data_IF_606076861258
#
_entry.id   IF_606076861258
#
_cell.length_a   1.000
_cell.length_b   1.000
_cell.length_c   1.000
_cell.angle_alpha   90.00
_cell.angle_beta   90.00
_cell.angle_gamma   90.00
#
_symmetry.space_group_name_H-M   'P 1'
#
loop_
_entity.id
_entity.type
_entity.pdbx_description
1 polymer ?
#
# COMPACT_ATOMS: atom_id res chain seq x y z
N UNK A 1 -0.90 13.92 2.56
CA UNK A 1 -2.18 13.79 2.68
C UNK A 1 -2.64 14.36 0.92
N UNK A 2 -3.70 13.60 0.05
CA UNK A 2 -3.76 13.69 -1.18
C UNK A 2 -5.18 14.48 -1.61
N UNK A 3 -6.53 14.07 -0.81
CA UNK A 3 -7.44 14.18 -0.84
C UNK A 3 -7.78 15.36 -0.13
N UNK A 4 -7.15 15.93 0.49
CA UNK A 4 -6.87 17.51 1.54
C UNK A 4 -6.56 18.40 0.40
N UNK A 5 -5.18 18.21 -0.08
CA UNK A 5 -4.71 18.97 -0.88
C UNK A 5 -4.20 18.58 -2.28
N UNK A 6 -4.48 19.75 -3.14
CA UNK A 6 -4.17 20.25 -4.25
C UNK A 6 -4.75 18.59 -5.67
N UNK A 7 -3.87 18.67 -6.31
CA UNK A 7 -4.43 17.26 -7.53
C UNK A 7 -4.10 16.14 -6.85
N UNK A 8 -5.51 15.64 -6.76
CA UNK A 8 -5.91 13.77 -6.53
C UNK A 8 -6.00 13.17 -7.44
N UNK A 9 -5.09 12.19 -7.47
CA UNK A 9 -5.55 10.99 -8.26
C UNK A 9 -6.64 9.91 -7.31
N UNK A 10 -7.97 9.50 -7.96
CA UNK A 10 -8.62 8.41 -7.41
C UNK A 10 -9.08 7.28 -8.64
N UNK A 11 -8.99 5.89 -7.31
CA UNK A 11 -9.62 5.05 -7.80
C UNK A 11 -10.46 4.51 -7.36
N UNK A 12 -11.59 4.23 -8.24
CA UNK A 12 -12.77 3.02 -6.95
C UNK A 12 -12.76 2.03 -7.39
N UNK A 13 -12.86 0.70 -6.26
CA UNK A 13 -12.86 -0.73 -6.55
C UNK A 13 -14.32 -1.00 -5.63
N UNK A 14 -14.93 -2.13 -6.58
CA UNK A 14 -16.41 -2.65 -6.04
C UNK A 14 -15.75 -3.94 -4.43
N UNK A 15 -15.71 -3.67 -3.80
CA UNK A 15 -15.47 -4.60 -1.93
C UNK A 15 -16.90 -5.55 -2.45
N UNK A 16 -15.99 -7.05 -2.51
CA UNK A 16 -16.88 -8.25 -2.18
C UNK A 16 -16.40 -9.10 -1.20
N UNK A 17 -17.53 -9.18 -0.18
CA UNK A 17 -17.26 -9.83 0.86
C UNK A 17 -18.52 -9.69 1.86
N UNK A 18 -17.94 -10.43 3.10
CA UNK A 18 -19.35 -9.27 4.16
C UNK A 18 -19.00 -8.53 4.68
N UNK A 19 -19.67 -7.28 4.56
CA UNK A 19 -19.64 -5.94 5.72
C UNK A 19 -18.68 -6.37 7.17
N UNK A 20 -17.78 -5.75 7.23
CA UNK A 20 -17.66 -5.80 8.88
C UNK A 20 -18.59 -4.73 9.65
N UNK A 21 -18.56 -5.48 10.56
CA UNK A 21 -19.03 -4.41 11.59
C UNK A 21 -18.14 -3.56 12.62
N UNK A 22 -18.55 -2.73 13.54
CA UNK A 22 -16.99 -1.80 14.00
C UNK A 22 -16.32 -2.25 14.60
N UNK A 23 -16.47 -3.18 15.09
CA UNK A 23 -15.53 -4.22 15.83
C UNK A 23 -14.65 -4.91 15.16
N UNK A 24 -15.55 -5.89 14.47
CA UNK A 24 -14.34 -6.48 13.39
C UNK A 24 -13.76 -5.64 12.37
N UNK A 25 -14.29 -4.68 11.85
CA UNK A 25 -13.68 -3.16 11.39
C UNK A 25 -12.34 -2.82 11.97
N UNK A 26 -12.48 -2.58 13.10
CA UNK A 26 -11.17 -2.03 13.91
C UNK A 26 -10.18 -3.00 14.46
N UNK A 27 -10.75 -4.25 14.88
CA UNK A 27 -10.13 -5.84 14.60
C UNK A 27 -8.99 -5.88 13.93
N UNK A 28 -9.52 -5.69 12.71
CA UNK A 28 -8.76 -6.02 11.23
C UNK A 28 -7.61 -4.75 11.02
N UNK A 29 -7.81 -3.56 11.59
CA UNK A 29 -7.39 -1.86 11.07
C UNK A 29 -5.91 -2.79 11.96
N UNK A 30 -6.31 -3.23 13.83
CA UNK A 30 -4.92 -3.16 14.46
C UNK A 30 -4.44 -4.44 14.19
N UNK A 31 -4.78 -5.92 13.92
CA UNK A 31 -3.97 -6.79 13.42
C UNK A 31 -3.09 -6.29 12.74
N UNK A 32 -3.36 -5.77 11.30
CA UNK A 32 -2.60 -5.47 10.53
C UNK A 32 -2.07 -3.98 10.51
N UNK A 33 -2.25 -3.28 11.07
CA UNK A 33 -1.39 -1.75 11.65
C UNK A 33 0.17 -1.92 11.31
N UNK A 34 0.43 -0.56 10.34
CA UNK A 34 1.89 -0.64 10.48
C UNK A 34 2.82 -0.64 11.92
N UNK A 35 4.17 -1.39 11.57
CA UNK A 35 5.28 -1.30 11.80
C UNK A 35 6.01 -1.19 11.58
N UNK A 36 7.04 -0.03 12.34
CA UNK A 36 7.95 0.42 11.80
C UNK A 36 9.17 -0.93 11.48
N UNK A 37 10.52 -0.77 10.94
CA UNK A 37 11.36 -1.23 10.85
C UNK A 37 12.11 -1.84 12.31
N UNK A 38 12.06 -3.27 12.01
CA UNK A 38 13.26 -3.27 13.01
C UNK A 38 14.43 -3.72 12.35
N UNK A 39 14.98 -3.99 13.14
CA UNK A 39 17.01 -4.10 12.39
C UNK A 39 16.58 -5.66 11.49
N UNK A 40 17.93 -5.75 10.51
CA UNK A 40 17.52 -6.72 9.57
C UNK A 40 17.85 -5.70 7.91
N UNK A 41 17.50 -7.18 7.23
CA UNK A 41 17.30 -6.21 5.76
C UNK A 41 16.34 -6.36 5.01
N UNK A 42 15.35 -6.23 5.86
CA UNK A 42 13.52 -5.70 5.56
C UNK A 42 14.03 -4.61 4.44
N UNK A 43 13.60 -4.14 3.66
CA UNK A 43 13.69 -2.56 2.86
C UNK A 43 12.67 -2.29 2.51
N UNK A 44 11.29 -2.97 2.57
CA UNK A 44 9.80 -2.01 2.50
C UNK A 44 8.63 -3.20 3.35
N UNK A 45 8.13 -2.55 4.02
CA UNK A 45 6.99 -2.90 5.13
C UNK A 45 6.04 -1.54 5.06
N UNK A 46 4.47 -2.70 4.89
CA UNK A 46 3.65 -1.54 4.80
C UNK A 46 2.25 -1.96 6.44
N UNK A 47 0.97 -1.17 6.51
CA UNK A 47 0.41 -1.54 7.16
C UNK A 47 -0.89 -0.47 7.48
N UNK A 48 -2.04 -0.29 8.04
CA UNK A 48 -2.65 0.34 8.74
C UNK A 48 -2.45 1.92 9.40
N UNK A 49 -2.79 2.79 8.91
CA UNK A 49 -2.47 4.01 9.59
C UNK A 49 -3.84 4.81 9.75
N UNK A 50 -4.06 6.12 10.90
CA UNK A 50 -5.37 7.12 10.82
C UNK A 50 -4.64 7.91 9.00
N UNK A 51 -5.72 8.33 8.47
CA UNK A 51 -5.48 8.76 7.30
C UNK A 51 -4.93 10.45 7.62
N UNK A 52 -5.50 11.04 8.38
CA UNK A 52 -5.06 12.09 8.79
C UNK A 52 -3.50 12.46 9.16
N UNK A 53 -2.89 11.61 9.94
CA UNK A 53 -1.06 11.14 10.48
C UNK A 53 -1.20 10.08 10.45
N UNK A 54 -0.10 9.47 9.37
CA UNK A 54 0.21 8.16 8.92
C UNK A 54 1.33 7.72 10.25
N UNK A 55 1.76 8.46 10.73
CA UNK A 55 2.27 8.01 12.47
C UNK A 55 1.57 7.84 13.86
N UNK A 56 -0.07 7.66 13.58
CA UNK A 56 -1.16 7.26 14.76
C UNK A 56 -1.60 5.70 13.68
N UNK A 57 -0.82 4.93 14.65
CA UNK A 57 -0.79 3.34 14.34
C UNK A 57 -1.52 2.59 15.53
N UNK A 58 -2.37 1.68 15.75
CA UNK A 58 -3.71 1.72 14.85
C UNK A 58 -4.61 3.21 14.43
N UNK A 59 -5.07 2.82 13.54
CA UNK A 59 -6.24 4.00 13.21
C UNK A 59 -6.89 4.74 14.67
N UNK A 60 -7.07 5.86 14.93
CA UNK A 60 -8.13 6.23 16.17
C UNK A 60 -9.75 5.57 15.52
N UNK A 61 -10.11 5.36 16.97
CA UNK A 61 -11.67 4.01 16.68
C UNK A 61 -12.51 5.49 15.87
N UNK A 62 -12.06 6.52 16.95
CA UNK A 62 -13.49 7.54 16.28
C UNK A 62 -13.47 8.03 15.51
N UNK A 63 -12.00 8.34 14.73
CA UNK A 63 -12.41 8.82 13.54
C UNK A 63 -12.42 7.69 12.05
N UNK A 64 -11.95 6.38 12.09
CA UNK A 64 -11.91 5.38 11.26
C UNK A 64 -13.83 5.14 10.90
N UNK A 65 -15.01 5.42 11.94
CA UNK A 65 -16.45 4.92 11.40
C UNK A 65 -16.44 7.28 11.14
N UNK A 66 -16.87 7.27 9.70
CA UNK A 66 -17.78 8.35 9.68
C UNK A 66 -19.02 8.09 8.64
N UNK A 67 -20.09 8.15 9.81
CA UNK A 67 -21.36 7.78 9.36
C UNK A 67 -21.71 6.48 8.64
N UNK A 68 -21.72 6.35 7.56
CA UNK A 68 -21.88 5.35 6.32
C UNK A 68 -20.28 4.74 5.38
N UNK A 69 -18.98 5.74 6.34
CA UNK A 69 -17.76 5.31 5.74
C UNK A 69 -16.88 5.19 6.67
N UNK A 70 -16.14 4.06 6.54
CA UNK A 70 -14.81 3.62 6.82
C UNK A 70 -13.75 4.55 6.04
N UNK A 71 -13.26 5.58 6.76
CA UNK A 71 -11.74 5.98 6.52
C UNK A 71 -10.74 5.88 7.36
N UNK A 72 -9.18 5.10 6.38
CA UNK A 72 -8.21 4.95 6.73
C UNK A 72 -6.95 4.91 5.81
N UNK A 73 -5.77 5.12 6.41
CA UNK A 73 -4.63 4.82 5.25
C UNK A 73 -3.75 3.84 5.61
N UNK A 74 -3.31 3.34 3.85
CA UNK A 74 -2.20 2.52 3.72
C UNK A 74 -1.30 2.91 3.71
N UNK A 75 0.14 2.69 4.42
CA UNK A 75 1.59 3.24 4.96
C UNK A 75 2.03 2.09 4.40
N UNK A 76 2.86 2.84 3.26
CA UNK A 76 4.16 2.06 2.72
C UNK A 76 5.51 2.76 3.06
N UNK A 77 6.26 2.15 3.40
CA UNK A 77 7.59 2.62 3.91
C UNK A 77 8.66 1.89 3.48
N UNK A 78 9.90 2.48 2.89
CA UNK A 78 10.88 1.83 2.06
C UNK A 78 12.12 2.49 2.81
N UNK A 79 13.11 1.71 2.99
CA UNK A 79 14.14 2.11 3.05
C UNK A 79 15.51 1.05 1.72
N UNK A 80 16.42 1.66 1.73
CA UNK A 80 17.25 1.42 0.93
C UNK A 80 19.08 1.93 1.13
N UNK A 81 19.71 1.23 0.69
CA UNK A 81 21.20 1.67 0.70
C UNK A 81 21.51 1.63 -0.67
N UNK A 82 22.22 2.70 -1.10
CA UNK A 82 22.95 2.91 -2.37
C UNK A 82 23.96 1.95 -2.73
N UNK A 83 23.72 1.07 -3.73
CA UNK A 83 24.26 0.31 -4.63
C UNK A 83 25.95 -0.11 -4.68
N UNK A 84 25.99 1.39 -4.89
CA UNK A 84 27.65 1.84 -4.68
C UNK A 84 27.80 2.16 -3.57
N UNK A 85 27.52 2.50 -2.32
CA UNK A 85 27.78 2.65 -1.04
C UNK A 85 28.19 1.30 -0.46
N UNK A 86 26.96 0.50 -1.00
CA UNK A 86 26.74 -0.37 -0.44
C UNK A 86 28.22 -1.50 -0.40
N UNK A 87 28.47 -1.24 -2.09
CA UNK A 87 30.06 -2.19 -2.37
C UNK A 87 30.78 -1.44 -1.92
N UNK A 88 31.00 -0.11 -1.66
CA UNK A 88 32.17 0.90 -0.96
C UNK A 88 32.67 -0.14 0.19
N UNK A 89 31.76 0.16 0.84
CA UNK A 89 31.69 0.00 2.42
C UNK A 89 32.08 -1.71 2.78
N UNK A 90 31.83 -2.64 1.49
CA UNK A 90 31.70 -3.97 1.83
C UNK A 90 33.09 -4.06 1.11
N UNK A 91 34.07 -3.46 -0.02
CA UNK A 91 35.07 -3.85 -0.16
C UNK A 91 36.10 -3.39 1.31
N UNK A 92 35.88 -1.86 1.63
CA UNK A 92 36.49 -1.75 2.78
C UNK A 92 36.53 -2.75 3.88
N UNK A 93 35.73 -3.48 4.40
CA UNK A 93 35.27 -4.07 5.03
C UNK A 93 36.11 -5.42 4.98
N UNK A 94 36.14 -6.32 3.82
CA UNK A 94 36.65 -7.23 3.06
C UNK A 94 38.74 -6.74 3.05
N UNK A 95 39.08 -5.55 2.66
CA UNK A 95 40.56 -5.17 2.58
C UNK A 95 40.49 -5.14 4.65
N UNK A 96 40.02 -4.95 5.26
CA UNK A 96 40.56 -4.71 6.81
C UNK A 96 40.62 -6.02 7.14
N UNK A 97 39.65 -7.27 7.25
CA UNK A 97 39.70 -8.18 7.31
C UNK A 97 40.73 -8.83 7.00
N UNK A 98 41.17 -8.99 5.12
CA UNK A 98 42.16 -9.52 4.78
C UNK A 98 43.26 -9.70 5.73
N UNK A 99 43.30 -8.62 6.46
CA UNK A 99 44.59 -7.31 6.66
C UNK A 99 45.24 -8.16 8.30
N UNK A 100 44.13 -8.08 8.94
CA UNK A 100 43.57 -8.82 10.41
C UNK A 100 44.01 -10.00 10.50
N UNK A 101 43.49 -11.21 9.11
CA UNK A 101 43.53 -12.10 9.48
C UNK A 101 44.82 -13.52 8.46
N UNK A 102 45.79 -12.53 8.01
CA UNK A 102 46.44 -12.25 7.28
C UNK A 102 46.35 -13.62 5.64
N UNK A 103 45.19 -12.95 5.48
CA UNK A 103 44.50 -14.13 4.12
C UNK A 103 44.41 -13.51 2.74
N UNK A 104 45.34 -14.20 2.51
CA UNK A 104 45.03 -13.70 0.73
C UNK A 104 43.85 -13.41 0.13
N UNK A 105 42.92 -14.78 0.59
CA UNK A 105 41.76 -14.72 -0.43
C UNK A 105 40.41 -14.93 0.88
N UNK A 106 39.30 -14.51 0.69
CA UNK A 106 37.77 -14.83 1.27
C UNK A 106 37.00 -15.21 -0.01
N UNK A 107 36.43 -16.34 0.37
CA UNK A 107 35.77 -17.44 -0.04
C UNK A 107 34.34 -16.62 -0.18
N UNK A 108 33.96 -17.09 -1.72
CA UNK A 108 32.75 -16.10 -2.08
C UNK A 108 31.50 -15.76 -0.90
N UNK A 109 30.64 -17.68 -0.04
CA UNK A 109 30.14 -17.66 0.60
C UNK A 109 30.25 -16.34 2.24
N UNK A 110 31.46 -16.56 2.50
CA UNK A 110 32.08 -15.74 3.45
C UNK A 110 31.98 -14.16 2.89
N UNK A 111 32.31 -13.14 2.33
CA UNK A 111 32.07 -12.32 0.94
C UNK A 111 30.47 -11.68 1.12
N UNK A 112 29.42 -13.12 0.90
CA UNK A 112 27.92 -12.90 0.92
C UNK A 112 27.72 -12.31 2.13
N UNK A 113 28.14 -13.29 3.02
CA UNK A 113 27.53 -13.28 4.68
C UNK A 113 28.19 -12.15 5.25
N UNK A 114 29.68 -10.85 4.42
CA UNK A 114 30.00 -9.94 4.89
C UNK A 114 29.08 -8.92 4.59
N UNK A 115 28.56 -9.05 3.23
CA UNK A 115 28.17 -7.73 2.41
C UNK A 115 26.59 -7.86 3.49
N UNK A 116 25.65 -8.81 3.72
CA UNK A 116 24.28 -8.86 4.23
C UNK A 116 24.56 -8.32 5.47
N UNK A 117 25.60 -8.79 6.37
CA UNK A 117 26.45 -7.54 7.89
C UNK A 117 26.33 -6.22 7.57
N UNK A 118 26.67 -5.74 6.94
CA UNK A 118 27.01 -4.56 6.13
C UNK A 118 26.25 -4.13 5.87
N UNK A 119 25.25 -4.68 5.01
CA UNK A 119 24.24 -4.33 4.47
C UNK A 119 22.51 -3.71 5.72
N UNK A 120 22.95 -4.74 6.41
CA UNK A 120 22.34 -4.25 7.98
C UNK A 120 22.60 -3.32 8.45
N UNK A 121 23.97 -3.06 8.67
CA UNK A 121 24.50 -2.00 9.44
C UNK A 121 24.12 -0.45 8.68
N UNK A 122 24.17 -0.71 7.66
CA UNK A 122 23.91 0.60 6.61
C UNK A 122 22.08 0.84 6.73
N UNK A 123 21.53 -0.12 6.72
CA UNK A 123 19.58 0.07 6.66
C UNK A 123 19.54 0.75 8.22
N UNK A 124 19.89 0.07 9.40
CA UNK A 124 19.84 1.06 10.33
C UNK A 124 20.35 2.01 10.80
N UNK A 125 21.02 2.95 9.86
CA UNK A 125 21.00 4.05 9.57
C UNK A 125 20.21 5.15 8.56
N UNK A 126 19.40 4.36 7.96
CA UNK A 126 18.64 5.07 6.88
C UNK A 126 17.04 5.16 7.45
N UNK A 127 16.85 6.29 7.41
CA UNK A 127 15.50 6.68 7.77
C UNK A 127 14.40 6.28 6.55
N UNK A 128 13.64 5.42 6.61
CA UNK A 128 12.54 4.85 5.79
C UNK A 128 11.78 6.35 5.10
N UNK A 129 11.69 5.89 3.69
CA UNK A 129 10.96 7.11 3.13
C UNK A 129 9.11 6.13 3.34
N UNK A 130 8.25 7.52 3.70
CA UNK A 130 6.98 6.93 4.20
C UNK A 130 5.93 7.61 2.46
N UNK A 131 5.17 6.09 2.21
CA UNK A 131 4.27 6.53 1.56
C UNK A 131 2.69 6.60 1.80
N UNK A 132 1.92 7.03 1.48
CA UNK A 132 0.45 6.71 2.21
C UNK A 132 -0.41 6.83 0.75
N UNK A 133 -0.80 6.13 1.27
CA UNK A 133 -2.71 5.68 0.45
C UNK A 133 -3.57 5.79 1.15
N UNK A 134 -5.11 6.91 0.97
CA UNK A 134 -6.20 6.68 1.64
C UNK A 134 -7.16 6.43 0.98
N UNK A 135 -7.88 5.93 2.13
CA UNK A 135 -9.20 4.60 1.80
C UNK A 135 -10.23 5.37 2.37
N UNK A 136 -11.26 5.31 1.99
CA UNK A 136 -12.21 5.58 1.82
C UNK A 136 -13.44 4.42 1.66
N UNK A 137 -14.09 3.93 2.81
CA UNK A 137 -14.68 2.57 2.32
C UNK A 137 -16.36 2.75 2.73
N UNK A 138 -17.40 3.01 1.40
CA UNK A 138 -18.76 2.92 2.16
C UNK A 138 -19.25 1.55 1.87
N UNK A 139 -19.09 1.55 3.39
CA UNK A 139 -19.97 0.21 4.38
C UNK A 139 -21.29 -0.28 3.68
N UNK A 140 -22.35 0.98 3.05
CA UNK A 140 -23.62 0.37 2.53
C UNK A 140 -23.67 0.33 1.36
N UNK A 141 -22.79 1.05 0.44
CA UNK A 141 -22.84 0.74 -0.95
C UNK A 141 -21.87 -0.13 -1.56
N UNK A 142 -20.92 -0.73 -0.92
CA UNK A 142 -19.55 -1.49 -1.15
C UNK A 142 -18.54 -1.25 -2.18
N UNK A 143 -18.72 0.47 -2.07
CA UNK A 143 -17.56 0.85 -3.20
C UNK A 143 -16.31 1.90 -2.24
N UNK A 144 -15.24 1.11 -2.85
CA UNK A 144 -13.77 1.94 -1.99
C UNK A 144 -13.23 2.73 -2.92
N UNK A 145 -13.29 3.73 -2.24
CA UNK A 145 -12.17 5.40 -3.66
C UNK A 145 -11.05 4.59 -2.37
N UNK A 146 -9.89 5.52 -3.00
CA UNK A 146 -8.86 4.90 -2.35
C UNK A 146 -7.64 6.18 -3.95
N UNK A 147 -6.58 6.53 -3.14
CA UNK A 147 -5.54 7.56 -3.57
C UNK A 147 -4.31 6.53 -4.20
N UNK A 148 -4.34 5.17 -4.15
CA UNK A 148 -3.44 4.22 -4.87
C UNK A 148 -3.56 4.53 -6.57
N UNK A 149 -2.89 5.15 -6.69
CA UNK A 149 -2.79 5.70 -8.41
C UNK A 149 -1.80 4.31 -9.24
N UNK A 150 -0.79 3.57 -8.68
CA UNK A 150 0.13 2.86 -9.22
C UNK A 150 -0.29 1.55 -8.83
N UNK A 151 -0.03 0.65 -9.93
CA UNK A 151 -0.32 -1.22 -9.44
C UNK A 151 0.01 -1.81 -8.53
N UNK A 152 1.91 -1.32 -8.24
CA UNK A 152 1.89 -1.60 -6.91
C UNK A 152 1.27 -1.11 -5.52
N UNK A 153 0.85 -0.20 -5.61
CA UNK A 153 0.32 0.60 -4.49
C UNK A 153 -1.43 -0.27 -4.39
N UNK A 154 -1.95 -0.50 -5.49
CA UNK A 154 -3.00 -0.69 -5.88
C UNK A 154 -2.81 -2.51 -5.54
N UNK A 155 -1.67 -3.31 -5.69
CA UNK A 155 -1.42 -4.63 -5.33
C UNK A 155 -1.66 -4.54 -4.22
N UNK A 156 -0.61 -3.93 -2.92
CA UNK A 156 -0.67 -3.72 -1.88
C UNK A 156 -1.44 -3.47 -1.20
N UNK A 157 -2.60 -2.79 -1.19
CA UNK A 157 -3.84 -2.68 -0.93
C UNK A 157 -4.61 -3.78 -1.13
N UNK A 158 -5.11 -4.33 -1.97
CA UNK A 158 -5.93 -5.33 -2.40
C UNK A 158 -5.66 -6.62 -1.43
N UNK A 159 -4.28 -7.02 -1.33
CA UNK A 159 -3.46 -8.07 -0.79
C UNK A 159 -3.71 -7.65 0.57
N UNK A 160 -3.75 -6.83 1.43
CA UNK A 160 -3.58 -6.11 2.83
C UNK A 160 -5.46 -5.98 3.06
N UNK A 161 -6.02 -5.45 2.11
CA UNK A 161 -7.57 -5.40 2.65
C UNK A 161 -8.31 -6.54 2.83
N UNK A 162 -7.97 -7.96 2.16
CA UNK A 162 -8.59 -9.29 1.74
C UNK A 162 -7.76 -10.21 2.93
N UNK A 163 -6.57 -9.37 3.46
CA UNK A 163 -6.10 -10.33 4.77
C UNK A 163 -6.73 -9.29 6.08
N UNK A 164 -7.09 -8.83 5.89
CA UNK A 164 -7.47 -7.30 7.32
C UNK A 164 -9.11 -7.65 7.45
N UNK A 165 -9.55 -8.15 6.32
CA UNK A 165 -11.40 -7.78 6.49
C UNK A 165 -11.84 -8.99 5.62
N UNK A 166 -11.04 -10.07 5.34
CA UNK A 166 -11.73 -11.06 4.69
C UNK A 166 -12.74 -10.89 3.27
N UNK A 167 -12.63 -9.75 2.45
CA UNK A 167 -13.57 -8.67 1.58
C UNK A 167 -11.71 -9.00 0.16
N UNK A 168 -12.42 -9.22 -0.91
CA UNK A 168 -11.55 -8.70 -2.22
C UNK A 168 -12.32 -7.12 -2.66
N UNK A 169 -11.09 -6.65 -3.18
CA UNK A 169 -11.73 -5.39 -4.40
C UNK A 169 -11.24 -5.46 -5.74
N UNK A 170 -11.80 -5.82 -6.75
CA UNK A 170 -12.14 -5.14 -7.77
C UNK A 170 -12.57 -4.04 -8.46
N UNK A 171 -11.70 -3.50 -9.29
CA UNK A 171 -11.73 -2.05 -10.09
C UNK A 171 -12.99 -1.93 -10.73
N UNK A 172 -13.29 -0.74 -10.38
CA UNK A 172 -15.00 -0.77 -10.56
C UNK A 172 -14.63 0.11 -12.26
N UNK A 173 -15.11 -1.17 -13.21
CA UNK A 173 -15.28 -0.71 -14.45
C UNK A 173 -16.30 0.08 -14.73
N UNK A 174 -16.57 1.10 -16.02
CA UNK A 174 -17.96 1.76 -16.12
C UNK A 174 -18.61 0.78 -16.29
N UNK A 175 -19.07 -0.58 -17.05
CA UNK A 175 -19.90 -1.08 -17.69
C UNK A 175 -20.37 -1.92 -16.20
N UNK A 176 -19.95 -2.00 -15.01
CA UNK A 176 -20.20 -2.95 -14.05
C UNK A 176 -21.07 -1.62 -12.98
N UNK A 177 -20.36 -0.33 -13.24
CA UNK A 177 -21.35 0.36 -12.76
C UNK A 177 -22.42 0.99 -12.69
N UNK A 178 -22.55 1.13 -14.08
CA UNK A 178 -23.81 1.56 -15.12
C UNK A 178 -24.71 -0.39 -14.55
N UNK A 179 -23.89 -1.23 -14.68
CA UNK A 179 -25.22 -2.46 -14.40
C UNK A 179 -25.78 -2.21 -13.06
N UNK A 180 -25.17 -1.86 -11.75
CA UNK A 180 -25.23 -1.13 -10.34
C UNK A 180 -26.50 -0.10 -10.60
N UNK A 181 -26.44 1.26 -11.27
CA UNK A 181 -26.96 1.94 -11.25
C UNK A 181 -28.46 1.72 -11.97
N UNK A 182 -28.42 0.85 -12.90
CA UNK A 182 -29.83 0.84 -13.96
C UNK A 182 -30.01 -0.75 -13.83
N UNK A 183 -30.54 -1.13 -12.72
CA UNK A 183 -30.34 -2.71 -12.22
C UNK A 183 -31.39 -3.29 -13.81
N UNK A 184 -32.33 -2.43 -13.93
CA UNK A 184 -33.44 -2.69 -14.65
C UNK A 184 -33.31 -2.96 -16.39
N UNK A 185 -31.67 -2.54 -16.94
CA UNK A 185 -31.26 -2.89 -17.83
C UNK A 185 -30.52 -4.12 -18.22
N UNK A 186 -30.38 -5.07 -19.56
CA UNK A 186 -30.20 -6.17 -19.80
C UNK A 186 -28.75 -5.91 -19.90
N UNK A 187 -27.26 -7.16 -19.54
CA UNK A 187 -26.09 -6.96 -19.90
C UNK A 187 -25.84 -6.59 -21.55
N UNK A 188 -27.14 -6.74 -22.69
CA UNK A 188 -26.98 -6.07 -23.99
C UNK A 188 -27.15 -5.03 -24.25
N UNK A 189 -28.28 -4.56 -23.56
CA UNK A 189 -28.23 -3.12 -23.38
C UNK A 189 -27.65 -2.35 -23.13
N UNK A 190 -26.82 -2.51 -21.83
CA UNK A 190 -25.85 -1.62 -21.53
C UNK A 190 -24.42 -2.20 -22.30
N UNK A 191 -24.03 -2.83 -23.06
CA UNK A 191 -23.21 -2.85 -23.98
C UNK A 191 -23.03 -2.36 -25.43
N UNK A 192 -24.42 -1.68 -25.84
CA UNK A 192 -25.24 -1.00 -26.78
C UNK A 192 -24.95 0.17 -26.78
N UNK A 193 -24.74 0.53 -24.84
CA UNK A 193 -24.83 2.23 -25.25
C UNK A 193 -23.24 2.48 -26.36
N UNK A 194 -23.51 3.84 -26.68
CA UNK A 194 -22.68 3.70 -27.55
C UNK A 194 -22.57 5.67 -26.17
N UNK A 195 -21.05 6.01 -26.34
CA UNK A 195 -20.58 7.29 -25.82
C UNK A 195 -21.38 8.33 -26.19
N UNK A 196 -21.83 9.25 -24.95
CA UNK A 196 -22.33 10.35 -24.99
C UNK A 196 -21.89 11.19 -25.69
N UNK A 197 -22.14 11.88 -27.26
CA UNK A 197 -21.79 12.46 -27.98
C UNK A 197 -22.50 14.04 -27.22
N UNK A 198 -21.87 15.50 -26.64
CA UNK A 198 -22.36 16.41 -25.72
C UNK A 198 -22.78 17.42 -27.23
N UNK A 199 -21.81 17.39 -28.27
CA UNK A 199 -22.72 18.21 -29.20
C UNK A 199 -23.80 17.99 -30.27
N UNK A 200 -24.82 17.21 -29.82
CA UNK A 200 -26.24 16.84 -30.43
C UNK A 200 -26.76 16.56 -29.38
N UNK A 201 -26.73 16.78 -28.24
CA UNK A 201 -27.97 17.47 -26.92
C UNK A 201 -28.64 18.09 -27.50
N UNK A 202 -27.45 19.14 -28.12
CA UNK A 202 -28.36 20.84 -28.20
C UNK A 202 -29.29 20.91 -29.68
N UNK A 203 -29.76 20.08 -30.70
CA UNK A 203 -29.91 20.01 -31.61
C UNK A 203 -31.66 19.76 -32.14
#
# INVERSE_FOLDING_TARGET
MSILQGTVSLKRFLVLGPVPDEKDLQSGLEQDQFRPFQDGLEEERLGWCDWRNPLITPPDENWVGQERFAVFGLRMDTRRVPPALLKAHVDLRLQSLQKEKDLAFIGKEARISLADEVKVELLRKVLPTPRVVEVAWDLKGGILWTTASSSKAQGALSSLFIKSFGCEIHPLAPLVLSGRLCPELSVEALMALDPLDLELEEA
#
